data_IF_498885754568
#
_entry.id   IF_498885754568
#
_cell.length_a   1.000
_cell.length_b   1.000
_cell.length_c   1.000
_cell.angle_alpha   90.00
_cell.angle_beta   90.00
_cell.angle_gamma   90.00
#
_symmetry.space_group_name_H-M   'P 1'
#
loop_
_entity.id
_entity.type
_entity.pdbx_description
1 polymer ?
#
# COMPACT_ATOMS: atom_id res chain seq x y z
N UNK A 1 5.86 -20.79 0.57
CA UNK A 1 5.75 -22.05 1.83
C UNK A 1 4.76 -22.41 1.94
N UNK A 2 4.31 -23.46 2.19
CA UNK A 2 3.48 -24.13 2.38
C UNK A 2 3.74 -24.63 4.39
N UNK A 3 2.74 -25.03 4.85
CA UNK A 3 2.19 -25.06 6.78
C UNK A 3 2.96 -23.94 6.92
N UNK A 4 2.78 -22.52 6.58
CA UNK A 4 3.29 -21.78 7.28
C UNK A 4 2.99 -20.36 8.70
N UNK A 5 1.64 -21.19 9.13
CA UNK A 5 0.86 -21.37 10.64
C UNK A 5 0.04 -20.16 10.55
N UNK A 6 0.29 -19.19 9.60
CA UNK A 6 -0.73 -17.75 9.24
C UNK A 6 -1.90 -18.42 8.91
N UNK A 7 -2.94 -18.23 9.89
CA UNK A 7 -4.23 -18.07 9.41
C UNK A 7 -4.73 -18.27 8.34
N UNK A 8 -5.47 -18.98 7.81
CA UNK A 8 -6.25 -18.51 6.09
C UNK A 8 -6.84 -17.39 5.89
N UNK A 9 -8.31 -17.53 6.91
CA UNK A 9 -8.91 -16.23 6.91
C UNK A 9 -8.19 -14.88 6.71
N UNK A 10 -7.08 -14.80 7.64
CA UNK A 10 -6.46 -13.70 7.49
C UNK A 10 -6.30 -12.74 6.29
N UNK A 11 -5.45 -13.98 5.38
CA UNK A 11 -4.96 -14.44 4.17
C UNK A 11 -6.09 -13.82 3.43
N UNK A 12 -7.10 -14.57 3.51
CA UNK A 12 -8.02 -14.30 2.42
C UNK A 12 -8.77 -12.93 2.69
N UNK A 13 -9.12 -12.09 3.94
CA UNK A 13 -9.49 -11.06 4.03
C UNK A 13 -8.36 -10.25 3.50
N UNK A 14 -7.01 -10.01 3.48
CA UNK A 14 -5.78 -9.45 3.69
C UNK A 14 -6.09 -9.38 1.75
N UNK A 15 -6.69 -10.45 0.89
CA UNK A 15 -6.40 -10.23 -0.70
C UNK A 15 -7.75 -9.81 -0.99
N UNK A 16 -9.19 -9.47 -0.32
CA UNK A 16 -10.08 -8.89 -0.13
C UNK A 16 -10.04 -7.67 -0.07
N UNK A 17 -9.57 -6.82 0.80
CA UNK A 17 -9.26 -5.52 1.46
C UNK A 17 -8.18 -5.22 0.38
N UNK A 18 -7.16 -5.27 -0.61
CA UNK A 18 -6.25 -5.38 -1.32
C UNK A 18 -6.58 -4.95 -3.03
N UNK A 19 -7.74 -5.86 -3.27
CA UNK A 19 -8.25 -5.77 -4.57
C UNK A 19 -9.54 -4.58 -4.27
N UNK A 20 -10.35 -4.50 -2.93
CA UNK A 20 -11.43 -3.58 -2.71
C UNK A 20 -10.60 -2.24 -2.66
N UNK A 21 -9.51 -2.15 -1.82
CA UNK A 21 -8.70 -0.96 -2.17
C UNK A 21 -8.32 -0.31 -3.25
N UNK A 22 -7.29 -1.35 -4.51
CA UNK A 22 -7.46 -0.95 -5.95
C UNK A 22 -8.63 -0.49 -6.79
N UNK A 23 -9.73 -1.57 -6.23
CA UNK A 23 -10.82 -1.59 -7.25
C UNK A 23 -11.79 0.03 -6.46
N UNK A 24 -11.05 0.63 -5.77
CA UNK A 24 -12.24 1.86 -5.03
C UNK A 24 -11.49 3.34 -6.29
N UNK A 25 -12.43 4.23 -6.16
CA UNK A 25 -11.86 5.15 -6.97
C UNK A 25 -10.76 5.64 -6.83
N UNK A 26 -10.40 6.48 -7.97
CA UNK A 26 -9.05 7.32 -8.68
C UNK A 26 -8.89 8.25 -7.19
N UNK A 27 -9.66 9.09 -7.05
CA UNK A 27 -9.49 10.23 -6.18
C UNK A 27 -9.38 9.50 -4.30
N UNK A 28 -10.20 8.65 -4.10
CA UNK A 28 -9.62 7.61 -3.14
C UNK A 28 -8.61 7.24 -2.74
N UNK A 29 -8.32 7.22 -3.60
CA UNK A 29 -6.33 5.75 -3.39
C UNK A 29 -5.60 7.30 -3.49
N UNK A 30 -5.92 8.48 -4.36
CA UNK A 30 -4.92 9.56 -5.04
C UNK A 30 -4.53 10.40 -3.06
N UNK A 31 -6.16 10.51 -2.15
CA UNK A 31 -5.89 10.90 -0.85
C UNK A 31 -4.79 10.07 -0.33
N UNK A 32 -4.33 8.99 -0.46
CA UNK A 32 -3.33 8.24 0.21
C UNK A 32 -1.96 7.76 -0.45
N UNK A 33 -1.77 9.51 -1.54
CA UNK A 33 -0.61 9.01 -2.56
C UNK A 33 0.57 9.63 -2.16
N UNK A 34 1.78 9.26 -2.23
CA UNK A 34 3.19 9.59 -2.14
C UNK A 34 3.78 10.95 -2.00
N UNK A 35 3.88 11.74 -0.88
CA UNK A 35 4.24 13.17 -1.09
C UNK A 35 5.56 13.34 -1.15
N UNK A 36 6.49 14.38 -1.43
CA UNK A 36 7.65 14.69 -2.25
C UNK A 36 8.36 14.12 -0.67
N UNK A 37 9.34 13.69 -1.24
CA UNK A 37 10.56 12.89 -0.03
C UNK A 37 10.23 11.90 0.76
N UNK A 38 9.19 11.52 -0.05
CA UNK A 38 8.27 9.90 1.29
C UNK A 38 8.38 8.77 0.20
N UNK A 39 8.40 7.90 0.90
CA UNK A 39 8.55 6.65 -0.09
C UNK A 39 6.69 6.07 0.55
N UNK A 40 6.11 5.80 1.03
CA UNK A 40 5.30 4.89 1.78
C UNK A 40 3.85 5.94 0.70
N UNK A 41 2.67 4.91 0.68
CA UNK A 41 1.48 5.99 0.00
C UNK A 41 1.64 5.00 -1.30
N UNK A 42 0.20 5.80 -2.55
CA UNK A 42 0.28 5.08 -3.17
C UNK A 42 0.89 6.03 -4.55
N UNK A 43 1.44 5.06 -5.12
CA UNK A 43 2.72 6.17 -6.63
C UNK A 43 3.07 4.66 -6.76
N UNK A 44 4.42 5.09 -7.63
CA UNK A 44 5.41 4.19 -8.31
C UNK A 44 6.63 4.22 -7.74
N UNK A 45 7.55 3.08 -8.00
CA UNK A 45 8.81 3.64 -6.76
C UNK A 45 9.73 4.51 -7.95
N UNK A 46 9.82 5.67 -7.42
CA UNK A 46 11.36 6.35 -7.77
C UNK A 46 11.61 6.66 -9.45
N UNK A 47 11.05 7.44 -10.00
CA UNK A 47 11.85 8.29 -11.12
C UNK A 47 12.97 9.16 -10.69
N UNK A 48 14.22 8.15 -11.37
CA UNK A 48 15.38 8.56 -10.58
C UNK A 48 16.07 9.34 -11.87
N UNK A 49 15.18 8.90 -13.26
CA UNK A 49 16.13 9.46 -14.56
C UNK A 49 15.08 9.50 -15.69
N UNK A 50 15.72 10.07 -16.44
CA UNK A 50 14.47 10.28 -17.80
C UNK A 50 14.51 9.31 -18.69
N UNK A 51 15.54 8.44 -18.72
CA UNK A 51 15.81 7.24 -19.46
C UNK A 51 15.63 5.65 -18.71
N UNK A 52 14.58 5.99 -17.45
CA UNK A 52 13.98 4.60 -16.63
C UNK A 52 13.02 4.49 -17.29
N UNK A 53 13.09 3.07 -17.55
CA UNK A 53 12.07 2.08 -17.84
C UNK A 53 11.21 2.05 -16.62
N UNK A 54 9.82 2.06 -16.85
CA UNK A 54 8.66 2.22 -15.48
C UNK A 54 8.28 0.85 -15.81
N UNK A 55 7.95 0.59 -14.97
CA UNK A 55 6.63 -0.90 -14.70
C UNK A 55 5.71 -0.34 -15.05
N UNK A 56 4.90 -1.60 -15.70
CA UNK A 56 3.47 -1.40 -15.66
C UNK A 56 2.35 -1.73 -14.41
N UNK A 57 2.84 -1.23 -13.45
CA UNK A 57 1.91 -1.87 -12.19
C UNK A 57 2.19 -0.56 -11.15
N UNK A 58 0.50 -0.24 -10.39
CA UNK A 58 0.50 0.68 -9.92
C UNK A 58 0.90 0.06 -8.40
N UNK A 59 1.39 0.68 -7.53
CA UNK A 59 1.98 0.69 -5.82
C UNK A 59 1.64 1.11 -4.99
N UNK A 60 1.19 0.46 -3.77
CA UNK A 60 0.62 1.32 -2.33
C UNK A 60 1.95 0.55 -1.58
N UNK A 61 2.61 1.23 -0.94
CA UNK A 61 4.03 1.16 0.51
C UNK A 61 3.50 1.57 1.48
N UNK A 62 3.55 0.62 2.55
CA UNK A 62 3.66 1.22 3.91
C UNK A 62 4.78 0.05 4.89
N UNK A 63 5.35 1.15 5.65
CA UNK A 63 5.59 0.26 6.87
C UNK A 63 4.59 0.38 7.99
N UNK A 64 4.54 -1.34 8.07
CA UNK A 64 3.61 -2.50 8.89
C UNK A 64 4.34 -2.03 10.03
N UNK A 65 5.69 -2.77 10.39
CA UNK A 65 6.15 -2.63 11.90
C UNK A 65 7.58 -2.02 11.54
N UNK A 66 8.11 -1.32 13.06
CA UNK A 66 7.33 -1.47 13.83
C UNK A 66 6.35 -0.30 13.81
N UNK A 67 5.68 -0.30 15.10
CA UNK A 67 4.82 0.59 15.11
C UNK A 67 4.70 2.08 15.21
N UNK A 68 6.08 2.19 15.99
CA UNK A 68 6.25 3.58 15.88
C UNK A 68 6.95 4.28 14.56
N UNK A 69 6.82 3.69 13.57
CA UNK A 69 7.41 4.23 12.10
C UNK A 69 6.21 4.46 11.14
N UNK A 70 4.89 3.63 11.59
CA UNK A 70 3.93 3.64 11.21
C UNK A 70 3.37 4.95 11.18
N UNK A 71 3.16 6.17 9.83
CA UNK A 71 2.68 7.15 9.35
C UNK A 71 1.25 7.41 9.99
N UNK A 72 0.98 7.96 11.24
CA UNK A 72 -0.71 8.31 11.07
C UNK A 72 -1.46 8.84 10.37
N UNK A 73 -0.66 9.88 9.61
CA UNK A 73 -2.25 9.80 8.33
C UNK A 73 -2.52 9.06 7.23
N UNK A 74 -1.32 8.32 7.43
CA UNK A 74 -1.91 7.30 6.39
C UNK A 74 -3.13 5.80 7.07
N UNK A 75 -2.34 5.79 8.18
CA UNK A 75 -3.15 4.16 8.80
C UNK A 75 -4.18 5.02 9.44
N UNK A 76 -4.57 6.04 9.76
CA UNK A 76 -5.79 6.99 10.26
C UNK A 76 -6.65 6.95 8.75
N UNK A 77 -6.53 7.04 7.57
CA UNK A 77 -7.40 6.48 6.66
C UNK A 77 -7.63 5.53 5.75
N UNK A 78 -6.73 4.44 6.43
CA UNK A 78 -6.58 3.27 6.08
C UNK A 78 -8.23 2.88 6.88
N UNK A 79 -9.01 1.83 5.97
CA UNK A 79 -10.33 1.99 7.06
C UNK A 79 -9.72 0.82 8.52
N UNK A 80 -10.51 0.63 9.10
CA UNK A 80 -10.32 0.05 10.66
C UNK A 80 -10.07 -1.30 10.65
N UNK A 81 -10.70 -1.56 9.25
CA UNK A 81 -11.03 -3.44 8.91
C UNK A 81 -9.44 -3.84 8.66
N UNK A 82 -8.12 -2.84 9.29
CA UNK A 82 -7.01 -3.61 9.04
C UNK A 82 -6.37 -4.08 10.49
#
# INVERSE_FOLDING_TARGET
LINHEVNTEIVDKMKEETQGFFASPFEEKKSLSQVPGEIEGYGQAFVVSNDQKLDWADMFYLVTHPVSLRKPHIWQMLSTSF
#
